data_IF_062162627120
#
_entry.id   IF_062162627120
#
_cell.length_a   1.000
_cell.length_b   1.000
_cell.length_c   1.000
_cell.angle_alpha   90.00
_cell.angle_beta   90.00
_cell.angle_gamma   90.00
#
_symmetry.space_group_name_H-M   'P 1'
#
loop_
_entity.id
_entity.type
_entity.pdbx_description
1 polymer ?
#
# COMPACT_ATOMS: atom_id res chain seq x y z
N UNK A 1 7.54 18.06 2.58
CA UNK A 1 6.31 17.79 3.86
C UNK A 1 6.96 16.45 4.49
N UNK A 2 7.05 16.58 5.79
CA UNK A 2 7.52 15.65 6.62
C UNK A 2 6.58 14.39 6.91
N UNK A 3 6.88 13.22 6.28
CA UNK A 3 6.17 11.98 6.76
C UNK A 3 6.12 11.53 8.15
N UNK A 4 5.54 12.45 9.09
CA UNK A 4 5.07 12.19 10.55
C UNK A 4 5.66 10.46 10.66
N UNK A 5 6.28 10.16 11.24
CA UNK A 5 6.64 8.46 11.91
C UNK A 5 4.54 8.27 12.21
N UNK A 6 4.19 7.69 11.52
CA UNK A 6 2.50 7.13 11.65
C UNK A 6 3.29 5.83 13.04
N UNK A 7 2.64 6.55 14.33
CA UNK A 7 2.96 5.15 15.79
C UNK A 7 2.43 3.69 15.22
N UNK A 8 3.11 2.71 14.58
CA UNK A 8 2.32 2.03 14.65
C UNK A 8 1.53 1.45 15.92
N UNK A 9 0.35 1.11 15.70
CA UNK A 9 -0.73 0.63 16.87
C UNK A 9 -0.75 -0.93 16.44
N UNK A 10 -0.51 -1.16 17.50
CA UNK A 10 0.41 -3.43 17.74
C UNK A 10 -1.62 -3.45 17.89
N UNK A 11 -2.05 -2.78 18.60
CA UNK A 11 -3.89 -3.91 18.40
C UNK A 11 -4.36 -3.77 16.83
N UNK A 12 -3.79 -3.01 16.20
CA UNK A 12 -4.23 -3.14 14.08
C UNK A 12 -3.74 -3.82 13.90
N UNK A 13 -2.62 -4.48 14.36
CA UNK A 13 -1.25 -5.50 13.20
C UNK A 13 -0.27 -4.77 12.81
N UNK A 14 -0.25 -3.47 13.12
CA UNK A 14 0.74 -2.68 11.73
C UNK A 14 1.71 -3.10 11.49
N UNK A 15 2.32 -3.50 11.14
CA UNK A 15 3.53 -3.69 10.25
C UNK A 15 4.23 -3.36 9.12
N UNK A 16 4.49 -1.91 8.54
CA UNK A 16 4.79 -1.33 7.43
C UNK A 16 6.13 -1.49 6.85
N UNK A 17 6.09 -2.21 5.59
CA UNK A 17 6.59 -2.53 4.47
C UNK A 17 7.59 -1.92 4.38
N UNK A 18 8.86 -1.92 4.41
CA UNK A 18 10.03 -1.00 4.29
C UNK A 18 10.75 -1.44 3.08
N UNK A 19 11.04 -2.86 2.58
CA UNK A 19 12.35 -3.50 1.80
C UNK A 19 11.44 -3.10 0.27
N UNK A 20 12.44 -2.54 -0.60
CA UNK A 20 11.76 -1.99 -2.01
C UNK A 20 12.19 -3.60 -2.97
N UNK A 21 12.72 -3.93 -3.13
CA UNK A 21 13.09 -5.18 -3.06
C UNK A 21 11.81 -6.22 -2.98
N UNK A 22 11.06 -6.24 -1.66
CA UNK A 22 9.63 -7.22 -1.52
C UNK A 22 8.55 -6.01 -1.81
N UNK A 23 8.75 -5.01 -2.01
CA UNK A 23 7.60 -4.49 -3.06
C UNK A 23 7.40 -5.30 -4.10
N UNK A 24 8.69 -4.79 -4.85
CA UNK A 24 8.48 -5.44 -6.37
C UNK A 24 8.33 -6.53 -6.59
N UNK A 25 8.63 -7.76 -5.78
CA UNK A 25 8.32 -8.79 -6.07
C UNK A 25 6.77 -8.89 -5.53
N UNK A 26 5.85 -8.31 -4.65
CA UNK A 26 4.46 -8.22 -4.76
C UNK A 26 3.93 -8.06 -5.98
N UNK A 27 4.35 -6.58 -6.32
CA UNK A 27 3.89 -5.82 -8.23
C UNK A 27 3.85 -6.48 -8.76
N UNK A 28 5.09 -7.78 -9.11
CA UNK A 28 5.05 -8.80 -10.08
C UNK A 28 4.24 -9.68 -10.28
N UNK A 29 3.94 -10.12 -8.77
CA UNK A 29 3.42 -10.95 -8.39
C UNK A 29 1.75 -10.80 -8.66
N UNK A 30 1.69 -9.50 -8.07
CA UNK A 30 -0.09 -9.29 -8.44
C UNK A 30 -0.33 -8.54 -10.35
N UNK A 31 0.87 -8.46 -10.64
CA UNK A 31 0.87 -8.29 -12.50
C UNK A 31 -0.54 -7.62 -12.95
N UNK A 32 -0.61 -6.61 -12.29
CA UNK A 32 -1.59 -5.92 -12.68
C UNK A 32 -2.17 -5.35 -14.68
N UNK A 33 -3.21 -5.88 -14.95
CA UNK A 33 -3.58 -5.61 -16.21
C UNK A 33 -4.53 -4.40 -16.01
N UNK A 34 -4.38 -3.77 -17.26
CA UNK A 34 -5.52 -2.65 -17.77
C UNK A 34 -7.33 -2.87 -17.78
N UNK A 35 -7.74 -2.10 -17.08
CA UNK A 35 -9.15 -2.59 -16.99
C UNK A 35 -9.62 -3.28 -15.48
N UNK A 36 -8.27 -4.16 -15.16
CA UNK A 36 -8.62 -4.88 -13.71
C UNK A 36 -9.23 -3.73 -12.63
N UNK A 37 -10.34 -4.32 -11.86
CA UNK A 37 -10.51 -3.36 -10.76
C UNK A 37 -9.13 -4.07 -9.35
N UNK A 38 -8.89 -3.39 -8.88
CA UNK A 38 -7.98 -3.49 -7.89
C UNK A 38 -8.46 -2.69 -6.45
N UNK A 39 -8.40 -3.55 -5.56
CA UNK A 39 -8.63 -3.13 -4.00
C UNK A 39 -7.19 -3.48 -3.11
N UNK A 40 -7.02 -2.44 -2.49
CA UNK A 40 -6.08 -2.54 -1.53
C UNK A 40 -6.30 -2.29 -0.16
N UNK A 41 -6.24 -3.19 0.74
CA UNK A 41 -6.71 -2.98 2.40
C UNK A 41 -5.78 -2.96 3.05
N UNK A 42 -5.84 -1.68 4.07
CA UNK A 42 -4.44 -1.38 4.80
C UNK A 42 -3.42 -0.47 4.16
N UNK A 43 -4.05 0.14 3.18
CA UNK A 43 -2.40 1.01 2.07
C UNK A 43 -1.51 1.96 3.59
N UNK A 44 -1.62 1.84 4.32
CA UNK A 44 -0.96 2.78 5.55
C UNK A 44 -0.14 3.93 4.91
N UNK A 45 0.86 3.97 4.99
CA UNK A 45 2.26 4.88 4.44
C UNK A 45 2.50 4.59 2.89
N UNK A 46 1.45 4.05 2.02
CA UNK A 46 1.38 3.99 0.81
C UNK A 46 2.41 3.02 -0.15
N UNK A 47 2.83 1.79 0.67
CA UNK A 47 4.32 1.45 0.62
C UNK A 47 3.82 0.41 -0.79
N UNK A 48 2.46 0.13 -0.69
CA UNK A 48 2.43 -0.87 -2.10
C UNK A 48 1.37 -0.18 -3.03
N UNK A 49 0.04 1.20 -2.97
CA UNK A 49 -0.37 2.49 -3.11
C UNK A 49 0.41 3.03 -4.60
N UNK A 50 1.09 3.38 -4.07
CA UNK A 50 1.59 4.13 -5.36
C UNK A 50 2.71 3.49 -6.23
N UNK A 51 3.28 2.42 -6.03
CA UNK A 51 3.91 1.41 -7.15
C UNK A 51 2.66 0.81 -7.77
N UNK A 52 1.77 0.02 -7.12
CA UNK A 52 0.50 -0.17 -7.89
C UNK A 52 0.00 1.25 -8.82
N UNK A 53 -0.65 2.01 -8.22
CA UNK A 53 -0.42 3.44 -9.17
C UNK A 53 -0.15 3.60 -10.34
N UNK A 54 1.68 3.46 -9.80
CA UNK A 54 2.75 3.65 -11.39
C UNK A 54 2.37 2.27 -12.15
N UNK A 55 1.74 1.34 -11.81
CA UNK A 55 1.87 0.23 -12.87
C UNK A 55 0.17 -0.05 -13.54
N UNK A 56 -0.84 0.33 -12.60
CA UNK A 56 -1.69 0.26 -13.35
C UNK A 56 -2.78 1.46 -13.27
N UNK A 57 -2.57 2.78 -13.11
CA UNK A 57 -3.19 3.89 -12.66
C UNK A 57 -4.15 4.52 -12.07
N UNK A 58 -4.78 3.13 -11.43
CA UNK A 58 -5.96 3.44 -10.41
C UNK A 58 -6.08 2.29 -9.41
N UNK A 59 -6.52 2.56 -8.57
CA UNK A 59 -7.09 1.31 -7.13
C UNK A 59 -7.86 2.15 -6.37
N UNK A 60 -8.67 0.87 -5.91
CA UNK A 60 -9.61 1.38 -4.69
C UNK A 60 -8.89 1.10 -3.28
N UNK A 61 -8.90 1.94 -2.56
CA UNK A 61 -7.80 1.96 -1.05
C UNK A 61 -9.07 1.42 0.25
N UNK A 62 -8.75 0.84 1.16
CA UNK A 62 -9.38 0.87 2.26
C UNK A 62 -8.78 0.72 3.65
N UNK A 63 -9.39 1.81 4.43
CA UNK A 63 -8.27 1.73 5.64
C UNK A 63 -9.22 1.95 6.76
N UNK A 64 -8.72 1.62 7.57
CA UNK A 64 -9.39 0.92 9.28
C UNK A 64 -9.06 2.46 9.87
N UNK A 65 -7.94 2.52 9.99
CA UNK A 65 -7.27 3.87 10.75
C UNK A 65 -7.79 4.94 10.36
N UNK A 66 -8.22 5.94 11.13
CA UNK A 66 -8.46 7.03 10.68
C UNK A 66 -7.53 8.21 10.87
N UNK A 67 -6.59 7.52 11.89
CA UNK A 67 -5.94 8.63 11.91
C UNK A 67 -4.30 8.04 11.60
N UNK A 68 -4.37 7.78 10.30
CA UNK A 68 -3.75 7.25 9.42
C UNK A 68 -3.28 7.74 7.94
#
# INVERSE_FOLDING_TARGET
MSLDAHRHKKQLGQHFLSSPGVVEKIIRAVNPKPGEFIVEIGPGGGALTFPLLRAHGELTVIEFDRDL
#
